data_IF_989346573316
#
_entry.id   IF_989346573316
#
_cell.length_a   1.000
_cell.length_b   1.000
_cell.length_c   1.000
_cell.angle_alpha   90.00
_cell.angle_beta   90.00
_cell.angle_gamma   90.00
#
_symmetry.space_group_name_H-M   'P 1'
#
loop_
_entity.id
_entity.type
_entity.pdbx_description
1 polymer ?
#
# COMPACT_ATOMS: atom_id res chain seq x y z
N UNK A 1 -16.89 -8.49 2.96
CA UNK A 1 -15.76 -8.39 3.15
C UNK A 1 -14.71 -7.76 2.28
N UNK A 2 -14.46 -6.51 2.57
CA UNK A 2 -13.05 -6.46 1.38
C UNK A 2 -11.95 -6.80 1.71
N UNK A 3 -10.96 -7.44 1.11
CA UNK A 3 -9.66 -8.03 1.39
C UNK A 3 -8.57 -7.44 0.56
N UNK A 4 -7.73 -7.42 0.89
CA UNK A 4 -6.53 -6.78 -0.07
C UNK A 4 -6.28 -8.03 -1.20
N UNK A 5 -6.38 -7.83 -2.39
CA UNK A 5 -5.84 -8.69 -3.64
C UNK A 5 -5.08 -8.25 -4.12
N UNK A 6 -4.46 -9.55 -5.47
CA UNK A 6 -3.26 -9.21 -6.08
C UNK A 6 -3.47 -7.87 -6.78
N UNK A 7 -4.96 -7.58 -7.73
CA UNK A 7 -5.10 -6.63 -8.60
C UNK A 7 -4.57 -4.74 -8.14
N UNK A 8 -5.36 -5.08 -6.41
CA UNK A 8 -4.87 -3.75 -6.21
C UNK A 8 -3.01 -3.69 -6.47
N UNK A 9 -2.53 -4.69 -5.60
CA UNK A 9 -0.94 -4.55 -5.88
C UNK A 9 -0.51 -4.11 -7.43
N UNK A 10 -0.89 -4.81 -8.06
CA UNK A 10 -0.76 -4.35 -9.62
C UNK A 10 -1.02 -2.98 -10.07
N UNK A 11 -2.44 -2.38 -9.41
CA UNK A 11 -2.55 -1.22 -10.18
C UNK A 11 -1.34 0.04 -9.10
N UNK A 12 -1.23 -0.16 -7.67
CA UNK A 12 -0.32 0.34 -7.38
C UNK A 12 1.30 0.76 -8.43
N UNK A 13 1.54 -0.78 -8.53
CA UNK A 13 3.35 -0.91 -10.10
C UNK A 13 2.86 -0.02 -10.79
N UNK A 14 1.30 -0.20 -11.48
CA UNK A 14 0.76 0.70 -13.04
C UNK A 14 0.83 1.48 -12.62
N UNK A 15 0.03 2.45 -11.56
CA UNK A 15 0.74 3.81 -11.15
C UNK A 15 1.46 4.28 -10.83
N UNK A 16 2.82 3.49 -10.70
CA UNK A 16 4.25 4.04 -10.62
C UNK A 16 5.18 4.06 -11.70
N UNK A 17 4.65 3.33 -12.75
CA UNK A 17 5.29 2.65 -14.06
C UNK A 17 4.26 4.03 -14.83
N UNK A 18 3.40 4.26 -15.23
CA UNK A 18 2.99 5.21 -15.49
C UNK A 18 3.65 7.12 -14.83
N UNK A 19 3.87 7.40 -13.91
CA UNK A 19 3.98 8.01 -13.37
C UNK A 19 5.43 8.02 -14.02
N UNK A 20 6.38 7.25 -14.00
CA UNK A 20 8.12 7.29 -15.02
C UNK A 20 7.88 7.35 -16.18
N UNK A 21 6.43 7.08 -16.94
CA UNK A 21 6.45 6.97 -18.08
C UNK A 21 5.60 8.12 -18.36
N UNK A 22 5.46 9.16 -18.07
CA UNK A 22 3.96 10.16 -18.10
C UNK A 22 3.38 9.82 -19.02
N UNK A 23 2.83 8.58 -18.06
CA UNK A 23 1.11 8.23 -18.87
C UNK A 23 -0.22 8.29 -17.34
N UNK A 24 -1.37 8.10 -18.03
CA UNK A 24 -1.85 7.49 -17.37
C UNK A 24 -2.22 6.01 -17.08
N UNK A 25 -2.13 5.82 -15.58
CA UNK A 25 -2.19 4.67 -14.73
C UNK A 25 -3.69 3.60 -15.64
N UNK A 26 -3.57 2.65 -16.01
CA UNK A 26 -4.97 1.73 -16.62
C UNK A 26 -5.77 1.43 -15.70
N UNK A 27 -7.28 1.33 -15.88
CA UNK A 27 -8.35 1.95 -15.00
C UNK A 27 -8.39 0.62 -13.95
N UNK A 28 -8.43 0.17 -12.50
CA UNK A 28 -8.21 -0.38 -11.98
C UNK A 28 -9.30 -1.63 -12.14
N UNK A 29 -8.69 -3.13 -11.77
CA UNK A 29 -9.47 -3.98 -12.21
C UNK A 29 -10.03 -4.86 -10.72
N UNK A 30 -10.12 -3.35 -9.84
CA UNK A 30 -10.80 -4.23 -8.54
C UNK A 30 -12.27 -2.91 -8.23
N UNK A 31 -13.20 -3.41 -7.32
CA UNK A 31 -13.91 -2.45 -7.21
C UNK A 31 -13.69 -1.39 -6.18
N UNK A 32 -14.29 -0.20 -6.13
CA UNK A 32 -14.85 0.76 -5.41
C UNK A 32 -15.05 0.63 -4.32
N UNK A 33 -14.30 1.21 -2.67
CA UNK A 33 -15.11 0.94 -1.57
C UNK A 33 -13.81 2.02 -0.84
N UNK A 34 -14.45 2.39 0.24
CA UNK A 34 -13.63 2.95 1.42
C UNK A 34 -12.96 3.21 2.70
N UNK A 35 -12.03 2.83 2.28
CA UNK A 35 -11.11 1.66 3.77
C UNK A 35 -9.97 2.84 3.69
N UNK A 36 -9.58 2.61 4.97
CA UNK A 36 -8.18 2.91 5.46
C UNK A 36 -7.25 2.18 4.81
N UNK A 37 -6.09 2.62 4.26
CA UNK A 37 -5.22 1.63 3.45
C UNK A 37 -3.67 2.05 3.84
N UNK A 38 -3.02 1.23 2.95
CA UNK A 38 -1.23 1.53 3.16
C UNK A 38 -0.93 0.66 2.07
N UNK A 39 0.15 1.49 1.73
CA UNK A 39 0.98 0.89 0.55
C UNK A 39 2.56 0.80 1.09
N UNK A 40 3.19 -0.35 0.74
CA UNK A 40 4.56 -0.59 0.88
C UNK A 40 5.23 -1.01 0.05
N UNK A 41 6.04 -0.45 -0.49
CA UNK A 41 7.18 -1.07 -1.13
C UNK A 41 8.53 -1.18 -0.03
N UNK A 42 8.29 -2.89 -1.17
CA UNK A 42 9.84 -3.60 -0.42
C UNK A 42 10.89 -3.61 -2.03
N UNK A 43 12.42 -3.91 -1.20
CA UNK A 43 13.33 -4.20 -2.86
C UNK A 43 13.94 -5.18 -2.15
N UNK A 44 13.87 -6.17 -3.04
CA UNK A 44 15.28 -7.40 -3.42
C UNK A 44 16.80 -6.53 -3.43
N UNK A 45 17.31 -6.97 -2.12
CA UNK A 45 18.75 -6.65 -2.39
C UNK A 45 19.78 -8.14 -2.37
N UNK A 46 20.43 -8.32 -3.58
CA UNK A 46 21.12 -9.59 -3.58
C UNK A 46 21.05 -10.52 -3.74
N UNK A 47 19.65 -11.07 -3.54
CA UNK A 47 19.18 -12.19 -4.23
C UNK A 47 18.53 -12.52 -2.09
N UNK A 48 18.36 -11.59 -0.94
CA UNK A 48 17.96 -11.85 0.16
C UNK A 48 16.80 -10.91 0.53
N UNK A 49 16.55 -11.07 1.61
CA UNK A 49 14.81 -10.27 1.72
C UNK A 49 14.64 -9.72 1.33
N UNK A 50 13.63 -8.85 0.64
CA UNK A 50 13.13 -7.75 0.38
C UNK A 50 12.45 -6.93 1.71
N UNK A 51 13.83 -5.70 1.79
CA UNK A 51 13.75 -4.82 2.42
C UNK A 51 12.94 -3.93 2.24
N UNK A 52 11.96 -2.84 3.23
CA UNK A 52 11.37 -1.26 3.44
C UNK A 52 12.14 -0.49 2.43
N UNK A 53 11.61 -0.17 1.50
CA UNK A 53 11.76 1.10 0.40
C UNK A 53 10.58 2.06 0.43
N UNK A 54 9.68 2.10 1.26
CA UNK A 54 8.54 3.31 1.45
C UNK A 54 7.15 2.57 1.97
N UNK A 55 6.70 2.94 3.26
CA UNK A 55 5.76 2.95 3.68
C UNK A 55 4.76 3.71 3.95
N UNK A 56 3.61 4.35 3.40
CA UNK A 56 2.85 5.83 3.62
C UNK A 56 1.17 5.09 3.32
N UNK A 57 0.49 5.68 4.36
CA UNK A 57 -0.86 5.03 4.17
C UNK A 57 -1.67 6.02 4.96
N UNK A 58 -2.72 6.06 5.49
CA UNK A 58 -4.18 6.60 6.17
C UNK A 58 -4.56 5.96 7.04
N UNK A 59 -4.92 5.94 8.36
CA UNK A 59 -6.44 5.82 8.88
C UNK A 59 -7.64 6.10 8.65
N UNK A 60 -7.86 7.49 8.31
CA UNK A 60 -9.26 7.87 8.00
C UNK A 60 -9.64 6.76 6.41
N UNK A 61 -10.35 6.63 6.73
CA UNK A 61 -10.94 6.08 5.59
C UNK A 61 -11.02 6.84 3.96
N UNK A 62 -10.24 5.90 2.98
CA UNK A 62 -10.54 7.34 1.17
C UNK A 62 -11.22 6.01 0.25
N UNK A 63 -11.32 6.28 -0.60
CA UNK A 63 -11.68 6.10 -1.88
C UNK A 63 -10.67 4.38 -2.35
N UNK A 64 -10.42 3.43 -2.34
CA UNK A 64 -9.70 2.56 -2.48
C UNK A 64 -8.85 2.70 -3.48
N UNK A 65 -9.94 3.27 -5.26
CA UNK A 65 -9.20 3.60 -6.60
C UNK A 65 -8.29 5.17 -6.82
N UNK A 66 -8.68 5.96 -5.86
CA UNK A 66 -7.70 7.21 -5.45
C UNK A 66 -6.34 6.84 -4.18
N UNK A 67 -7.13 6.60 -3.30
CA UNK A 67 -6.40 6.38 -2.19
C UNK A 67 -5.12 5.25 -2.71
N UNK A 68 -5.16 4.07 -2.98
CA UNK A 68 -3.96 3.48 -3.68
C UNK A 68 -2.91 4.25 -4.56
N UNK A 69 -3.75 5.04 -5.82
CA UNK A 69 -3.25 5.69 -6.45
C UNK A 69 -2.38 6.50 -5.95
N UNK A 70 -2.42 7.73 -4.87
CA UNK A 70 -1.83 8.65 -4.32
C UNK A 70 -0.77 7.74 -3.50
N UNK A 71 -1.44 7.02 -2.44
CA UNK A 71 -0.36 6.45 -1.26
C UNK A 71 0.31 5.50 -2.22
N UNK A 72 1.01 5.13 -3.50
CA UNK A 72 1.54 4.28 -4.23
C UNK A 72 2.42 5.15 -4.24
N UNK A 73 2.59 6.26 -5.02
CA UNK A 73 3.46 7.21 -5.70
C UNK A 73 3.88 7.84 -4.23
N UNK A 74 2.92 8.72 -2.92
CA UNK A 74 3.58 9.04 -2.23
C UNK A 74 4.46 8.33 -0.85
N UNK A 75 4.09 7.05 -1.61
CA UNK A 75 4.87 6.14 -0.94
C UNK A 75 6.27 5.57 -1.03
N UNK A 76 5.94 5.30 -2.18
CA UNK A 76 7.56 5.55 -3.41
C UNK A 76 8.34 6.61 -3.78
N UNK A 77 7.82 7.43 -3.92
CA UNK A 77 8.29 9.02 -4.40
C UNK A 77 8.47 10.16 -2.85
N UNK A 78 7.60 9.98 -2.29
CA UNK A 78 7.89 11.91 -1.25
C UNK A 78 7.79 10.75 0.52
N UNK A 79 8.37 9.41 0.45
CA UNK A 79 8.65 8.90 2.01
C UNK A 79 9.95 9.15 2.63
N UNK A 80 10.04 10.47 3.42
CA UNK A 80 11.16 10.99 3.66
C UNK A 80 12.46 9.99 4.51
N UNK A 81 12.05 9.08 4.39
CA UNK A 81 13.14 8.04 5.38
C UNK A 81 13.72 7.80 3.92
N UNK A 82 12.99 7.90 3.04
CA UNK A 82 14.23 7.14 1.91
C UNK A 82 14.48 7.80 0.46
N UNK A 83 15.38 8.20 -0.18
CA UNK A 83 15.54 8.80 -1.47
C UNK A 83 14.09 8.06 -2.36
N UNK A 84 13.69 8.77 -2.93
CA UNK A 84 12.52 8.63 -4.43
C UNK A 84 13.17 7.31 -4.79
N UNK A 85 12.21 6.51 -4.75
CA UNK A 85 12.34 4.96 -5.86
C UNK A 85 12.91 5.84 -7.16
N UNK A 86 14.06 4.86 -7.89
CA UNK A 86 13.96 5.39 -9.47
C UNK A 86 13.26 4.28 -10.59
N UNK A 87 13.38 4.55 -11.42
CA UNK A 87 12.60 3.97 -12.25
C UNK A 87 13.53 2.11 -12.41
N UNK A 88 14.79 2.14 -12.55
CA UNK A 88 15.54 1.14 -12.70
C UNK A 88 15.34 0.12 -11.22
N UNK A 89 14.91 0.55 -10.13
CA UNK A 89 14.34 -0.09 -9.48
C UNK A 89 13.36 -0.97 -9.59
N UNK A 90 12.58 -1.05 -10.12
CA UNK A 90 11.11 -1.40 -10.50
C UNK A 90 11.06 -2.96 -10.60
N UNK A 91 11.98 -3.67 -11.47
CA UNK A 91 12.06 -4.90 -11.77
C UNK A 91 12.32 -5.86 -10.37
N UNK A 92 12.94 -5.16 -8.85
CA UNK A 92 13.76 -5.29 -8.31
C UNK A 92 12.22 -5.20 -6.97
N UNK A 93 11.35 -4.33 -7.28
CA UNK A 93 10.45 -3.88 -6.00
C UNK A 93 9.00 -5.00 -5.79
N UNK A 94 9.04 -5.18 -4.27
CA UNK A 94 7.77 -5.69 -4.23
C UNK A 94 6.54 -4.65 -3.70
N UNK A 95 5.78 -5.14 -4.19
CA UNK A 95 4.29 -3.62 -3.30
C UNK A 95 3.79 -5.04 -2.54
N UNK A 96 3.28 -4.78 -1.31
CA UNK A 96 1.97 -4.66 -0.54
C UNK A 96 0.97 -3.69 0.06
N UNK A 97 -0.22 -4.19 -0.34
CA UNK A 97 -1.52 -3.28 -0.18
C UNK A 97 -1.95 -3.97 1.44
N UNK A 98 -2.19 -2.79 2.16
CA UNK A 98 -2.90 -3.40 3.33
C UNK A 98 -4.55 -2.36 3.54
N UNK A 99 -5.69 -3.07 3.56
CA UNK A 99 -6.76 -2.65 3.61
C UNK A 99 -7.14 -2.89 5.21
N UNK A 100 -7.64 -1.83 5.78
CA UNK A 100 -8.05 -2.07 7.55
C UNK A 100 -9.34 -1.49 7.58
N UNK A 101 -9.73 -2.65 8.36
CA UNK A 101 -10.95 -3.46 9.02
C UNK A 101 -11.59 -3.47 10.30
N UNK A 102 -12.93 -3.23 10.26
CA UNK A 102 -13.18 -3.58 11.81
C UNK A 102 -12.68 -2.62 12.91
N UNK A 103 -12.44 -1.37 12.82
CA UNK A 103 -11.67 -0.69 13.81
C UNK A 103 -12.82 -0.68 14.97
N UNK A 104 -11.91 -1.06 15.84
CA UNK A 104 -12.63 -1.15 17.80
C UNK A 104 -11.81 -0.05 18.47
N UNK A 105 -12.58 0.79 19.73
CA UNK A 105 -12.38 1.24 20.72
C UNK A 105 -11.60 0.23 21.87
N UNK A 106 -10.77 0.29 21.79
CA UNK A 106 -9.66 -0.38 23.04
C UNK A 106 -10.15 -0.17 24.64
N UNK A 107 -10.36 -0.95 25.05
CA UNK A 107 -10.93 -0.76 26.71
C UNK A 107 -10.21 -0.29 27.57
N UNK A 108 -8.84 -0.36 27.60
CA UNK A 108 -7.44 -0.10 28.48
C UNK A 108 -6.34 -0.50 27.24
N UNK A 109 -5.41 0.01 27.95
CA UNK A 109 -3.42 -0.38 27.32
C UNK A 109 -3.46 -2.14 27.47
N UNK A 110 -4.40 -3.09 27.55
CA UNK A 110 -3.85 -4.04 27.45
C UNK A 110 -4.77 -4.73 26.58
N UNK A 111 -6.02 -4.38 26.48
CA UNK A 111 -6.74 -4.77 25.37
C UNK A 111 -5.92 -5.10 23.63
N UNK A 112 -5.10 -5.25 23.83
CA UNK A 112 -4.54 -6.12 21.97
C UNK A 112 -4.97 -6.98 21.47
N UNK A 113 -5.44 -7.73 22.09
CA UNK A 113 -6.43 -9.22 21.57
C UNK A 113 -7.86 -8.45 20.44
N UNK A 114 -7.91 -8.52 19.41
CA UNK A 114 -8.72 -8.45 18.34
C UNK A 114 -10.13 -9.01 19.22
N UNK A 115 -11.26 -8.77 18.17
CA UNK A 115 -12.67 -9.56 18.76
C UNK A 115 -12.49 -10.78 18.44
N UNK A 116 -12.28 -11.37 17.56
CA UNK A 116 -12.07 -12.72 17.42
C UNK A 116 -10.94 -13.87 17.96
N UNK A 117 -10.79 -12.95 18.68
CA UNK A 117 -9.35 -13.73 20.10
C UNK A 117 -9.78 -13.72 20.98
N UNK A 118 -10.86 -13.21 21.33
CA UNK A 118 -11.34 -13.38 22.87
C UNK A 118 -12.23 -14.23 23.21
N UNK A 119 -11.91 -15.50 22.63
CA UNK A 119 -12.88 -16.83 22.94
C UNK A 119 -12.73 -17.49 23.59
#
# INVERSE_FOLDING_TARGET
MVSANREMAVYCFDTLVAHYNNEEAPPPAFDEGQHPLFVTWKKVVNGGEPRLRGCIGTLEARGLINGFKDYALTSALRDRRFPPIQAKELPSLECTVSILTNYETANNYLDWEGPNLRQ
#
